data_IF_170962659776
#
_entry.id   IF_170962659776
#
_cell.length_a   1.000
_cell.length_b   1.000
_cell.length_c   1.000
_cell.angle_alpha   90.00
_cell.angle_beta   90.00
_cell.angle_gamma   90.00
#
_symmetry.space_group_name_H-M   'P 1'
#
loop_
_entity.id
_entity.type
_entity.pdbx_description
1 polymer ?
#
# COMPACT_ATOMS: atom_id res chain seq x y z
N UNK A 1 5.46 1.29 -13.97
CA UNK A 1 4.58 0.75 -12.42
C UNK A 1 5.41 0.88 -11.19
N UNK A 2 6.26 1.33 -10.73
CA UNK A 2 7.54 1.10 -9.80
C UNK A 2 7.02 0.11 -8.68
N UNK A 3 6.11 0.09 -8.44
CA UNK A 3 5.12 -0.80 -7.13
C UNK A 3 5.62 -2.45 -7.44
N UNK A 4 5.65 -2.77 -8.62
CA UNK A 4 5.73 -3.70 -9.43
C UNK A 4 6.41 -4.54 -8.69
N UNK A 5 7.95 -3.68 -8.30
CA UNK A 5 8.91 -4.03 -7.91
C UNK A 5 9.61 -5.07 -6.64
N UNK A 6 8.27 -4.79 -5.76
CA UNK A 6 8.13 -5.15 -4.87
C UNK A 6 7.72 -6.21 -4.60
N UNK A 7 7.62 -6.94 -3.58
CA UNK A 7 6.56 -8.06 -2.39
C UNK A 7 5.69 -7.38 -1.89
N UNK A 8 4.19 -7.32 -2.83
CA UNK A 8 3.09 -6.41 -2.97
C UNK A 8 2.59 -7.02 -1.17
N UNK A 9 2.82 -7.89 -0.29
CA UNK A 9 2.08 -8.20 0.52
C UNK A 9 3.24 -7.23 1.71
N UNK A 10 4.63 -7.92 1.85
CA UNK A 10 5.16 -7.08 2.37
C UNK A 10 5.53 -5.42 1.96
N UNK A 11 5.02 -4.70 1.01
CA UNK A 11 5.40 -3.48 0.56
C UNK A 11 3.71 -2.89 1.50
N UNK A 12 2.98 -3.35 1.66
CA UNK A 12 1.26 -3.00 1.50
C UNK A 12 1.82 -2.79 3.42
N UNK A 13 2.26 -3.71 4.18
CA UNK A 13 2.41 -3.75 5.64
C UNK A 13 3.31 -2.70 5.90
N UNK A 14 4.57 -2.26 5.03
CA UNK A 14 5.61 -1.68 5.60
C UNK A 14 4.87 -0.28 5.17
N UNK A 15 3.79 0.30 4.09
CA UNK A 15 3.55 1.77 4.62
C UNK A 15 2.81 1.66 5.44
N UNK A 16 1.89 0.55 6.10
CA UNK A 16 0.74 0.88 7.03
C UNK A 16 2.22 1.40 8.15
N UNK A 17 3.23 0.50 8.05
CA UNK A 17 4.23 0.73 9.49
C UNK A 17 4.60 2.08 9.43
N UNK A 18 5.42 2.63 8.39
CA UNK A 18 5.87 4.20 8.47
C UNK A 18 4.69 5.21 8.41
N UNK A 19 3.46 4.78 7.93
CA UNK A 19 2.65 5.76 8.49
C UNK A 19 1.60 5.40 9.54
N UNK A 20 1.60 4.78 10.40
CA UNK A 20 1.11 4.35 11.30
C UNK A 20 -0.25 4.13 11.50
N UNK A 21 -0.76 3.64 10.43
CA UNK A 21 -1.62 3.04 9.89
C UNK A 21 -2.45 1.70 9.99
N UNK A 22 -3.51 1.53 10.54
CA UNK A 22 -4.33 0.73 10.90
C UNK A 22 -4.64 0.05 9.28
N UNK A 23 -5.26 -1.14 9.16
CA UNK A 23 -5.57 -1.56 7.74
C UNK A 23 -6.74 -0.92 7.31
N UNK A 24 -7.54 -0.63 8.09
CA UNK A 24 -9.09 0.49 8.38
C UNK A 24 -8.47 1.91 7.77
N UNK A 25 -7.50 1.97 8.26
CA UNK A 25 -6.96 3.33 8.07
C UNK A 25 -6.25 3.92 6.70
N UNK A 26 -5.76 2.66 6.35
CA UNK A 26 -5.09 2.54 4.79
C UNK A 26 -6.31 2.40 4.06
N UNK A 27 -7.44 1.65 4.21
CA UNK A 27 -8.22 1.17 3.22
C UNK A 27 -8.92 2.56 2.76
N UNK A 28 -9.18 3.24 4.10
CA UNK A 28 -10.12 4.76 3.56
C UNK A 28 -9.12 5.63 3.29
N UNK A 29 -7.98 5.79 3.06
CA UNK A 29 -6.77 6.59 2.73
C UNK A 29 -6.55 6.03 1.04
N UNK A 30 -6.88 4.80 0.48
CA UNK A 30 -7.46 4.19 -0.40
C UNK A 30 -7.90 4.49 -1.21
N UNK A 31 -9.50 4.49 -0.83
CA UNK A 31 -11.14 4.32 -0.84
C UNK A 31 -10.87 2.86 -1.55
N UNK A 32 -10.78 2.13 -0.49
CA UNK A 32 -10.98 0.48 -0.68
C UNK A 32 -11.97 0.21 0.83
N UNK A 33 -12.52 -0.92 0.60
CA UNK A 33 -13.03 -1.57 2.31
C UNK A 33 -11.95 -2.01 2.58
N UNK A 34 -12.00 -2.39 4.58
CA UNK A 34 -10.87 -2.94 4.96
C UNK A 34 -11.07 -4.42 4.36
N UNK A 35 -11.94 -4.84 3.80
CA UNK A 35 -11.99 -6.41 3.76
C UNK A 35 -11.13 -6.81 2.74
N UNK A 36 -10.72 -5.93 1.74
CA UNK A 36 -9.66 -5.76 0.27
C UNK A 36 -8.51 -5.73 1.12
N UNK A 37 -8.11 -4.54 2.25
CA UNK A 37 -6.47 -4.30 2.67
C UNK A 37 -6.63 -5.56 3.07
N UNK A 38 -7.40 -5.89 3.84
CA UNK A 38 -6.80 -7.12 4.84
C UNK A 38 -6.69 -8.62 3.31
N UNK A 39 -7.77 -8.82 2.71
CA UNK A 39 -7.58 -10.26 1.73
C UNK A 39 -6.13 -10.05 1.12
N UNK A 40 -5.65 -8.55 0.64
CA UNK A 40 -4.16 -8.31 0.38
C UNK A 40 -3.32 -9.08 1.08
N UNK A 41 -3.41 -8.36 2.45
CA UNK A 41 -2.25 -8.75 3.33
C UNK A 41 -2.41 -10.38 3.76
N UNK A 42 -3.56 -10.92 3.60
CA UNK A 42 -3.00 -12.27 3.64
C UNK A 42 -2.97 -13.16 2.50
N UNK A 43 -2.42 -12.67 1.23
CA UNK A 43 -2.81 -13.16 0.55
C UNK A 43 -3.11 -13.91 -0.30
N UNK A 44 -4.65 -13.45 -0.08
CA UNK A 44 -6.06 -14.25 -0.73
C UNK A 44 -6.15 -13.55 -2.25
N UNK A 45 -6.01 -11.99 -2.41
CA UNK A 45 -5.94 -11.59 -4.05
C UNK A 45 -5.49 -10.77 -4.32
N UNK A 46 -4.31 -10.39 -5.52
CA UNK A 46 -3.89 -9.46 -5.88
C UNK A 46 -4.59 -8.44 -6.40
N UNK A 47 -3.97 -7.34 -5.69
CA UNK A 47 -4.92 -6.25 -6.24
C UNK A 47 -4.78 -6.01 -7.59
N UNK A 48 -6.14 -5.11 -8.41
CA UNK A 48 -6.03 -4.93 -9.43
C UNK A 48 -5.13 -4.08 -10.20
N UNK A 49 -4.76 -3.61 -11.06
CA UNK A 49 -3.78 -2.94 -11.76
C UNK A 49 -4.20 -1.32 -11.35
N UNK A 50 -5.90 -1.10 -11.44
CA UNK A 50 -6.08 -0.15 -10.84
C UNK A 50 -6.19 0.35 -9.46
N UNK A 51 -6.20 -0.66 -9.06
CA UNK A 51 -5.80 -0.76 -7.34
C UNK A 51 -3.91 -0.21 -7.16
N UNK A 52 -3.62 -1.23 -7.84
CA UNK A 52 -1.90 -0.79 -7.59
C UNK A 52 -1.71 0.39 -8.23
N UNK A 53 -2.56 1.33 -9.29
CA UNK A 53 -2.05 2.60 -9.15
C UNK A 53 -2.59 3.44 -8.33
N UNK A 54 -3.74 3.40 -7.34
CA UNK A 54 -4.19 3.95 -6.60
C UNK A 54 -3.39 4.14 -5.13
N UNK A 55 -2.69 2.94 -5.22
CA UNK A 55 -1.44 2.82 -4.13
C UNK A 55 -0.34 3.59 -4.09
N UNK A 56 -0.58 3.26 -5.51
CA UNK A 56 1.36 3.82 -6.12
C UNK A 56 1.32 6.11 -6.12
N UNK A 57 -0.20 6.01 -6.41
CA UNK A 57 -0.51 7.00 -6.34
C UNK A 57 -0.21 8.10 -5.07
N UNK A 58 -1.45 6.99 -3.89
CA UNK A 58 -0.77 7.78 -2.41
C UNK A 58 0.42 7.12 -2.15
N UNK A 59 1.05 7.18 -2.61
CA UNK A 59 2.30 6.47 -1.81
C UNK A 59 3.31 7.90 -1.94
N UNK A 60 3.46 7.89 -3.48
CA UNK A 60 4.32 9.10 -4.26
C UNK A 60 4.00 10.40 -3.64
N UNK A 61 2.37 10.82 -3.42
CA UNK A 61 2.13 11.74 -2.42
C UNK A 61 2.85 11.68 -1.06
N UNK A 62 2.46 10.74 0.00
CA UNK A 62 3.20 10.64 1.11
C UNK A 62 5.17 10.42 1.01
N UNK A 63 5.47 10.29 -0.01
CA UNK A 63 7.06 10.30 -0.30
C UNK A 63 7.52 11.99 -0.60
N UNK A 64 6.43 12.73 -1.20
CA UNK A 64 6.44 14.28 -1.50
C UNK A 64 6.49 14.84 -0.32
N UNK A 65 5.59 14.10 0.66
CA UNK A 65 5.62 14.97 2.11
C UNK A 65 6.75 14.39 2.97
N UNK A 66 7.93 13.89 2.87
CA UNK A 66 8.39 12.99 3.33
C UNK A 66 8.03 12.06 4.27
N UNK A 67 6.78 11.71 4.29
CA UNK A 67 6.57 10.74 5.19
C UNK A 67 6.70 9.13 5.43
N UNK A 68 6.98 8.86 4.24
CA UNK A 68 7.17 7.59 3.43
C UNK A 68 8.60 7.55 2.63
N UNK A 69 9.30 6.67 3.14
CA UNK A 69 10.28 6.26 2.41
C UNK A 69 10.53 4.82 1.72
N UNK A 70 10.53 4.70 0.20
CA UNK A 70 10.53 2.93 -0.09
C UNK A 70 11.99 2.79 0.24
N UNK A 71 11.51 0.96 0.82
CA UNK A 71 12.45 0.50 1.11
C UNK A 71 13.20 -0.14 -0.21
N UNK A 72 14.44 -0.02 -0.19
CA UNK A 72 15.22 -0.52 -1.31
C UNK A 72 15.30 -1.95 -1.18
N UNK A 73 14.81 -3.05 -0.69
CA UNK A 73 14.68 -4.23 -0.84
C UNK A 73 13.46 -4.76 0.33
N UNK A 74 12.49 -5.28 -0.83
CA UNK A 74 11.63 -6.19 -0.09
C UNK A 74 11.40 -7.23 -0.92
#
# INVERSE_FOLDING_TARGET
MWIKRYDFVFFIKEVRVQLDLSQEDLAREIGVSFATVNRWENRRFLPSKMALRQIEMYCDRMIKLGRLLLPDKL
#
